data_IF_271577017767
#
_entry.id   IF_271577017767
#
_cell.length_a   1.000
_cell.length_b   1.000
_cell.length_c   1.000
_cell.angle_alpha   90.00
_cell.angle_beta   90.00
_cell.angle_gamma   90.00
#
_symmetry.space_group_name_H-M   'P 1'
#
loop_
_entity.id
_entity.type
_entity.pdbx_description
1 polymer ?
#
# COMPACT_ATOMS: atom_id res chain seq x y z
N UNK A 1 -1.80 -12.25 13.27
CA UNK A 1 -1.98 -11.24 12.38
C UNK A 1 -3.15 -10.97 11.81
N UNK A 2 -3.78 -9.61 12.03
CA UNK A 2 -4.67 -9.29 12.13
C UNK A 2 -5.25 -9.41 10.58
N UNK A 3 -6.71 -9.96 10.33
CA UNK A 3 -7.27 -10.23 9.42
C UNK A 3 -7.72 -8.73 8.95
N UNK A 4 -7.36 -8.51 7.61
CA UNK A 4 -7.76 -7.16 6.70
C UNK A 4 -9.82 -6.75 7.42
N UNK A 5 -10.03 -8.01 7.65
CA UNK A 5 -11.77 -7.83 7.44
C UNK A 5 -11.91 -7.18 9.06
N UNK A 6 -11.39 -7.44 9.94
CA UNK A 6 -11.52 -6.65 11.32
C UNK A 6 -11.58 -6.19 12.17
N UNK A 7 -10.59 -4.74 11.27
CA UNK A 7 -10.75 -3.42 11.74
C UNK A 7 -11.65 -2.96 12.18
N UNK A 8 -12.11 -2.47 12.94
CA UNK A 8 -13.67 -1.52 13.35
C UNK A 8 -13.39 -0.36 13.06
N UNK A 9 -13.98 0.24 12.96
CA UNK A 9 -13.78 1.82 11.83
C UNK A 9 -13.37 2.84 13.36
N UNK A 10 -13.96 2.44 14.68
CA UNK A 10 -13.88 3.01 15.76
C UNK A 10 -12.42 2.99 16.53
N UNK A 11 -11.93 1.68 16.40
CA UNK A 11 -10.16 1.64 15.78
C UNK A 11 -9.56 2.47 15.23
N UNK A 12 -10.00 2.84 13.72
CA UNK A 12 -8.70 3.89 13.35
C UNK A 12 -8.58 4.84 13.99
N UNK A 13 -9.66 5.69 14.01
CA UNK A 13 -9.53 6.90 14.63
C UNK A 13 -8.66 7.45 16.07
N UNK A 14 -8.77 5.88 16.76
CA UNK A 14 -7.93 5.73 18.16
C UNK A 14 -6.76 5.63 17.66
N UNK A 15 -6.34 4.59 16.21
CA UNK A 15 -4.72 4.47 15.96
C UNK A 15 -4.43 5.76 15.37
N UNK A 16 -4.67 6.43 15.09
CA UNK A 16 -4.44 7.79 14.42
C UNK A 16 -3.32 8.70 15.36
N UNK A 17 -4.51 8.82 16.57
CA UNK A 17 -4.27 9.65 17.99
C UNK A 17 -2.99 9.13 18.67
N UNK A 18 -2.85 7.40 19.27
CA UNK A 18 -2.24 6.59 20.26
C UNK A 18 -0.43 6.15 18.86
N UNK A 19 -0.45 6.26 17.90
CA UNK A 19 0.58 5.96 16.77
C UNK A 19 0.98 7.52 16.71
N UNK A 20 0.05 8.48 16.38
CA UNK A 20 1.38 9.71 16.85
C UNK A 20 2.00 10.58 17.62
N UNK A 21 1.08 9.87 19.18
CA UNK A 21 2.12 10.59 19.40
C UNK A 21 3.25 9.72 20.33
N UNK A 22 2.66 8.65 19.97
CA UNK A 22 3.91 7.22 21.07
C UNK A 22 4.48 5.96 19.88
N UNK A 23 5.44 6.28 19.32
CA UNK A 23 6.04 4.98 18.56
C UNK A 23 6.53 3.87 19.38
N UNK A 24 6.95 4.35 20.65
CA UNK A 24 8.14 3.62 21.71
C UNK A 24 7.63 2.02 22.02
N UNK A 25 6.24 1.77 21.62
CA UNK A 25 5.47 0.36 21.84
C UNK A 25 5.21 -0.10 21.14
N UNK A 26 5.93 -0.81 20.25
CA UNK A 26 5.37 -1.75 18.95
C UNK A 26 5.90 -1.32 17.53
N UNK A 27 6.34 -0.37 17.22
CA UNK A 27 7.00 0.21 16.12
C UNK A 27 7.96 -0.32 16.02
N UNK A 28 8.30 -1.20 14.79
CA UNK A 28 9.21 -1.96 14.61
C UNK A 28 10.13 -1.35 12.92
N UNK A 29 11.07 -0.78 12.81
CA UNK A 29 11.21 -0.32 11.24
C UNK A 29 11.89 -1.92 10.63
N UNK A 30 11.34 -1.73 9.82
CA UNK A 30 12.32 -2.87 8.98
C UNK A 30 13.57 -2.77 7.82
N UNK A 31 13.72 -1.90 7.47
CA UNK A 31 14.90 -1.83 6.99
C UNK A 31 16.27 -2.64 7.27
N UNK A 32 16.63 -3.27 8.56
CA UNK A 32 17.20 -4.12 8.28
C UNK A 32 17.12 -5.31 7.55
N UNK A 33 15.76 -5.29 7.04
CA UNK A 33 15.08 -6.70 6.16
C UNK A 33 15.25 -6.22 4.39
N UNK A 34 15.46 -4.98 4.13
CA UNK A 34 16.02 -4.67 2.45
C UNK A 34 14.31 -3.57 3.06
N UNK A 35 13.35 -3.38 3.60
CA UNK A 35 12.18 -3.26 3.21
C UNK A 35 12.05 -1.65 3.18
N UNK A 36 12.42 -0.96 1.74
CA UNK A 36 12.64 0.40 1.71
C UNK A 36 12.21 0.60 0.73
N UNK A 37 11.42 1.86 0.10
CA UNK A 37 11.36 2.44 -1.41
C UNK A 37 12.14 3.62 -1.25
N UNK A 38 11.47 3.71 -2.48
CA UNK A 38 12.60 5.08 -3.20
C UNK A 38 12.18 6.19 -2.50
N UNK A 39 11.15 6.46 -1.33
CA UNK A 39 10.89 7.40 -0.63
C UNK A 39 10.22 7.32 0.43
N UNK A 40 10.48 5.98 1.02
CA UNK A 40 10.09 5.36 2.71
C UNK A 40 10.61 4.42 3.05
N UNK A 41 10.15 3.96 4.54
CA UNK A 41 10.75 2.68 5.25
C UNK A 41 9.53 2.13 5.44
N UNK A 42 9.48 0.67 5.12
CA UNK A 42 8.18 -0.12 5.92
C UNK A 42 8.71 -0.08 7.56
N UNK A 43 7.48 -0.28 8.06
CA UNK A 43 7.45 -0.51 9.56
C UNK A 43 6.06 -1.36 9.82
N UNK A 44 6.33 -2.36 11.09
CA UNK A 44 5.54 -3.03 11.13
C UNK A 44 4.83 -2.11 13.20
N UNK A 45 3.91 -2.19 12.68
CA UNK A 45 3.06 -1.42 14.05
C UNK A 45 2.19 -2.04 14.62
N UNK A 46 2.64 -2.82 15.91
CA UNK A 46 1.63 -3.87 16.39
C UNK A 46 1.29 -2.69 17.50
N UNK A 47 0.00 -3.04 18.24
CA UNK A 47 -1.16 -2.57 19.13
C UNK A 47 -1.37 -3.19 20.09
N UNK A 48 -0.53 -3.37 20.70
CA UNK A 48 -0.59 -4.71 21.90
C UNK A 48 -2.59 -4.64 22.40
N UNK A 49 -2.93 -3.31 22.98
CA UNK A 49 -3.82 -3.50 23.31
C UNK A 49 -5.38 -3.79 23.10
N UNK A 50 -5.28 -3.84 21.13
CA UNK A 50 -6.16 -4.46 20.35
C UNK A 50 -5.80 -5.65 19.81
N UNK A 51 -4.38 -6.30 20.33
CA UNK A 51 -4.06 -7.34 19.13
C UNK A 51 -3.61 -6.92 17.84
N UNK A 52 -3.76 -6.03 17.54
CA UNK A 52 -3.54 -5.37 15.89
C UNK A 52 -2.02 -5.62 15.58
N UNK A 53 -1.62 -5.78 14.10
CA UNK A 53 -0.45 -5.81 13.86
C UNK A 53 -0.83 -4.99 12.44
N UNK A 54 -0.27 -4.12 12.15
CA UNK A 54 -0.09 -3.27 10.79
C UNK A 54 0.92 -3.06 9.67
N UNK A 55 1.15 -2.71 9.19
CA UNK A 55 2.43 -2.03 7.70
C UNK A 55 2.16 -0.84 8.23
N UNK A 56 2.76 0.10 8.20
CA UNK A 56 3.05 1.18 8.02
C UNK A 56 4.40 2.22 7.27
N UNK A 57 4.16 2.54 5.59
CA UNK A 57 5.14 3.14 4.99
C UNK A 57 5.38 4.60 5.38
N UNK A 58 6.41 4.98 6.30
CA UNK A 58 7.21 6.10 6.89
C UNK A 58 8.01 6.27 5.76
N UNK A 59 7.54 8.14 5.64
CA UNK A 59 8.53 9.32 4.76
C UNK A 59 8.77 10.00 5.78
N UNK A 60 10.18 10.55 4.99
CA UNK A 60 10.76 12.20 5.78
C UNK A 60 9.87 13.09 5.34
N UNK A 61 9.51 14.01 5.78
CA UNK A 61 8.75 15.15 5.56
C UNK A 61 8.76 16.07 4.12
N UNK A 62 10.18 15.87 3.80
CA UNK A 62 10.69 16.47 1.98
C UNK A 62 9.60 15.29 1.47
N UNK A 63 9.20 14.35 1.79
CA UNK A 63 8.73 13.04 0.78
C UNK A 63 6.18 13.59 0.96
N UNK A 64 6.53 14.55 2.21
CA UNK A 64 5.04 14.26 2.27
C UNK A 64 3.99 14.66 1.04
N UNK A 65 4.86 15.03 0.08
CA UNK A 65 3.53 15.16 -1.31
C UNK A 65 3.62 13.31 -1.97
N UNK A 66 4.55 13.03 -1.65
CA UNK A 66 4.97 11.56 -2.58
C UNK A 66 3.88 10.35 -1.85
N UNK A 67 3.84 10.86 -0.31
CA UNK A 67 2.92 10.09 0.37
C UNK A 67 1.35 10.15 0.07
N UNK A 68 1.20 11.38 0.14
CA UNK A 68 -0.26 12.21 -0.27
C UNK A 68 -0.32 11.63 -2.09
N UNK A 69 0.26 11.87 -2.62
CA UNK A 69 0.40 10.74 -4.73
C UNK A 69 -0.05 9.52 -4.24
N UNK A 70 0.11 8.62 -3.59
CA UNK A 70 -0.27 7.19 -3.59
C UNK A 70 -1.28 7.35 -2.63
N UNK A 71 -1.49 8.18 -2.09
CA UNK A 71 -2.93 7.82 -1.08
C UNK A 71 -4.27 7.79 -1.99
N UNK A 72 -4.38 9.22 -2.84
CA UNK A 72 -5.05 9.49 -4.21
C UNK A 72 -4.91 8.20 -4.82
N UNK A 73 -4.19 7.58 -5.49
CA UNK A 73 -4.42 6.50 -6.02
C UNK A 73 -5.17 5.10 -5.26
N UNK A 74 -4.28 5.01 -3.34
CA UNK A 74 -5.55 4.01 -3.07
C UNK A 74 -7.01 4.22 -3.11
N UNK A 75 -7.17 5.76 -2.65
CA UNK A 75 -8.62 6.41 -2.99
C UNK A 75 -9.62 6.30 -3.85
N UNK A 76 -9.05 6.38 -5.05
CA UNK A 76 -9.16 6.49 -6.79
C UNK A 76 -9.79 4.86 -6.57
N UNK A 77 -9.30 3.85 -6.03
CA UNK A 77 -9.30 2.31 -6.24
C UNK A 77 -9.65 1.69 -5.17
N UNK A 78 -11.01 2.48 -4.29
CA UNK A 78 -11.41 2.04 -3.28
C UNK A 78 -12.19 0.77 -4.04
N UNK A 79 -12.64 0.59 -4.43
CA UNK A 79 -13.76 -0.53 -4.98
C UNK A 79 -12.63 -2.13 -5.40
N UNK A 80 -11.39 -1.26 -5.37
CA UNK A 80 -10.60 -2.18 -5.59
C UNK A 80 -9.55 -3.40 -4.49
N UNK A 81 -9.74 -2.09 -3.06
CA UNK A 81 -9.44 -2.34 -1.73
C UNK A 81 -9.80 -3.75 -1.22
N UNK A 82 -9.21 -4.37 -0.53
CA UNK A 82 -9.38 -5.67 0.10
C UNK A 82 -8.86 -6.78 -1.01
N UNK A 83 -9.04 -7.03 -1.47
CA UNK A 83 -9.03 -8.12 -3.18
C UNK A 83 -8.05 -7.75 -3.91
N UNK A 84 -7.43 -6.63 -4.53
CA UNK A 84 -6.40 -6.73 -5.16
C UNK A 84 -5.44 -5.30 -4.61
N UNK A 85 -5.70 -4.52 -4.02
CA UNK A 85 -4.70 -3.94 -3.33
C UNK A 85 -5.03 -3.70 -2.04
N UNK A 86 -4.17 -3.59 -0.98
CA UNK A 86 -4.18 -3.20 0.16
C UNK A 86 -5.36 -2.17 0.54
N UNK A 87 -5.97 -2.23 2.00
CA UNK A 87 -7.06 -1.32 2.15
C UNK A 87 -6.03 0.03 2.69
N UNK A 88 -6.16 1.23 2.02
CA UNK A 88 -5.75 2.49 2.73
C UNK A 88 -6.61 2.75 3.84
N UNK A 89 -5.78 2.69 5.18
CA UNK A 89 -6.05 2.59 6.63
C UNK A 89 -6.06 4.18 7.00
N UNK A 90 -5.47 5.19 6.52
CA UNK A 90 -5.05 6.42 6.82
C UNK A 90 -3.95 7.21 6.82
N UNK A 91 -3.42 8.18 6.81
CA UNK A 91 -2.46 8.84 7.05
C UNK A 91 -2.02 9.65 7.88
N UNK A 92 -1.07 9.12 9.21
CA UNK A 92 -1.02 9.96 10.16
C UNK A 92 0.42 10.85 10.32
N UNK A 93 0.56 11.89 10.97
CA UNK A 93 1.16 12.83 11.15
C UNK A 93 1.97 12.73 12.80
N UNK A 94 3.41 12.19 12.74
CA UNK A 94 4.26 12.01 14.00
C UNK A 94 4.53 13.22 14.58
N UNK A 95 3.49 13.29 16.12
CA UNK A 95 4.54 14.60 16.79
C UNK A 95 5.92 14.61 16.84
N UNK A 96 5.97 13.50 17.62
CA UNK A 96 7.46 13.26 17.38
C UNK A 96 8.26 12.73 16.11
N UNK A 97 9.43 13.06 15.52
CA UNK A 97 9.88 12.21 13.92
C UNK A 97 10.77 10.65 14.82
N UNK A 98 10.24 9.81 14.06
CA UNK A 98 10.86 8.68 14.28
C UNK A 98 12.30 8.61 13.43
N UNK A 99 13.55 8.15 14.99
CA UNK A 99 14.75 8.33 14.10
C UNK A 99 15.23 6.89 13.17
N UNK A 100 15.81 7.11 12.24
CA UNK A 100 16.50 6.05 11.42
C UNK A 100 17.75 5.74 11.85
N UNK A 101 18.41 4.77 11.84
CA UNK A 101 20.06 4.48 11.72
C UNK A 101 20.40 5.30 10.95
N UNK A 102 20.03 5.19 9.88
CA UNK A 102 20.53 6.25 9.16
C UNK A 102 21.00 7.83 9.56
N UNK A 103 20.51 8.06 10.23
CA UNK A 103 20.38 9.81 10.61
C UNK A 103 18.91 10.35 9.83
N UNK A 104 18.07 9.96 9.63
CA UNK A 104 17.11 10.26 8.52
C UNK A 104 16.00 10.09 9.53
N UNK A 105 15.15 11.02 9.37
CA UNK A 105 13.84 11.34 10.67
C UNK A 105 12.08 11.07 10.01
N UNK A 106 11.71 9.89 10.02
CA UNK A 106 10.26 9.89 9.32
C UNK A 106 9.33 10.51 10.49
N UNK A 107 8.31 11.75 9.36
CA UNK A 107 7.37 11.91 9.91
C UNK A 107 6.17 11.56 9.76
N UNK A 108 5.83 11.42 8.72
CA UNK A 108 4.39 11.18 7.90
C UNK A 108 4.71 9.22 7.95
N UNK A 109 3.00 8.95 7.67
CA UNK A 109 3.26 7.40 7.82
C UNK A 109 2.18 6.89 7.21
N UNK A 110 2.03 5.84 6.08
CA UNK A 110 0.37 5.69 5.47
C UNK A 110 0.23 4.27 6.34
N UNK A 111 -0.86 4.03 6.94
CA UNK A 111 -1.43 2.59 7.31
C UNK A 111 -2.20 2.13 6.69
N UNK A 112 -1.85 0.72 6.25
CA UNK A 112 -2.19 -0.46 5.66
C UNK A 112 -2.15 -1.89 6.77
N UNK A 113 -2.94 -2.46 5.97
CA UNK A 113 -3.14 -4.21 6.84
C UNK A 113 -2.07 -4.70 6.14
N UNK A 114 -1.50 -5.46 6.89
CA UNK A 114 -0.53 -6.94 6.19
C UNK A 114 -0.84 -7.56 4.81
N UNK A 115 -0.56 -6.89 3.28
CA UNK A 115 -1.00 -7.28 2.44
C UNK A 115 -0.67 -8.84 2.05
N UNK A 116 0.23 -9.15 2.35
CA UNK A 116 0.57 -10.51 2.16
C UNK A 116 1.98 -11.24 1.60
N UNK A 117 2.55 -12.45 1.20
CA UNK A 117 4.58 -12.40 1.08
C UNK A 117 4.30 -12.05 -0.23
N UNK A 118 5.97 -11.20 -0.84
CA UNK A 118 6.34 -10.95 -2.24
C UNK A 118 6.17 -12.46 -3.11
N UNK A 119 5.60 -11.97 -3.94
CA UNK A 119 5.99 -13.49 -5.08
C UNK A 119 7.38 -14.14 -5.59
N UNK A 120 8.30 -12.76 -5.26
CA UNK A 120 9.96 -13.32 -5.15
C UNK A 120 10.04 -14.28 -4.07
N UNK A 121 9.44 -14.00 -2.62
CA UNK A 121 10.13 -14.80 -1.51
C UNK A 121 8.93 -16.23 -1.47
N UNK A 122 7.84 -15.71 -2.17
CA UNK A 122 6.92 -17.41 -2.10
C UNK A 122 5.94 -17.30 -3.00
N UNK A 123 5.97 -18.25 -3.75
CA UNK A 123 4.94 -18.70 -4.55
C UNK A 123 3.69 -20.38 -4.12
N UNK A 124 2.58 -19.79 -4.27
CA UNK A 124 1.91 -20.60 -3.80
C UNK A 124 1.45 -22.18 -4.51
N UNK A 125 1.72 -23.07 -3.81
CA UNK A 125 1.68 -24.26 -4.82
C UNK A 125 -0.05 -24.35 -5.46
N UNK A 126 -0.05 -24.99 -6.31
CA UNK A 126 -1.13 -25.83 -7.39
C UNK A 126 -1.72 -24.34 -7.69
N UNK A 127 -1.20 -23.30 -7.62
CA UNK A 127 -2.04 -21.97 -8.20
C UNK A 127 -1.65 -21.26 -9.34
N UNK A 128 -2.33 -21.19 -10.49
CA UNK A 128 -1.93 -20.51 -11.54
C UNK A 128 -1.87 -19.44 -11.47
N UNK A 129 -0.71 -18.62 -11.23
CA UNK A 129 0.09 -17.48 -10.79
C UNK A 129 -0.07 -16.48 -11.41
N UNK A 130 0.46 -16.93 -12.94
CA UNK A 130 0.23 -15.68 -13.73
C UNK A 130 -1.03 -15.50 -14.32
N UNK A 131 -2.03 -16.52 -14.19
CA UNK A 131 -3.40 -15.78 -14.53
C UNK A 131 -3.67 -15.09 -12.98
N UNK A 132 -3.63 -15.74 -12.03
CA UNK A 132 -3.87 -14.19 -10.73
C UNK A 132 -3.16 -12.75 -10.78
N UNK A 133 -1.86 -12.56 -11.23
CA UNK A 133 -1.61 -11.54 -11.61
C UNK A 133 -1.77 -10.80 -12.99
N UNK A 134 -2.54 -11.46 -14.35
CA UNK A 134 -3.39 -10.61 -14.99
C UNK A 134 -4.51 -10.19 -14.82
N UNK A 135 -5.11 -11.24 -13.68
CA UNK A 135 -6.68 -10.62 -12.78
C UNK A 135 -6.14 -9.48 -12.33
N UNK A 136 -5.13 -9.15 -11.76
CA UNK A 136 -5.15 -8.57 -11.14
C UNK A 136 -4.67 -6.99 -11.29
N UNK A 137 -3.65 -7.01 -12.41
CA UNK A 137 -3.27 -6.07 -13.06
C UNK A 137 -4.31 -6.01 -14.78
N UNK A 138 -5.09 -6.34 -15.02
CA UNK A 138 -6.55 -6.50 -15.54
C UNK A 138 -7.32 -5.49 -14.73
N UNK A 139 -7.51 -5.84 -13.85
CA UNK A 139 -8.54 -5.11 -12.74
C UNK A 139 -7.60 -3.15 -12.44
N UNK A 140 -6.68 -3.49 -12.15
CA UNK A 140 -5.79 -2.21 -12.12
C UNK A 140 -5.77 -1.02 -13.32
N UNK A 141 -5.82 -2.09 -14.57
CA UNK A 141 -5.94 -0.95 -15.87
C UNK A 141 -7.25 -0.83 -16.16
N UNK A 142 -7.99 -1.36 -15.95
CA UNK A 142 -9.89 -1.12 -15.75
C UNK A 142 -9.90 -0.07 -15.11
N UNK A 143 -9.22 0.13 -14.27
CA UNK A 143 -9.25 1.57 -13.02
C UNK A 143 -8.60 2.80 -13.52
N UNK A 144 -8.10 2.35 -14.92
CA UNK A 144 -7.24 3.44 -15.26
C UNK A 144 -6.23 3.69 -14.51
N UNK A 145 -5.53 2.56 -13.49
CA UNK A 145 -4.13 3.22 -12.87
C UNK A 145 -2.99 2.31 -13.92
N UNK A 146 -2.21 3.06 -14.32
CA UNK A 146 -1.11 2.82 -14.80
C UNK A 146 0.16 2.38 -14.15
N UNK A 147 -0.06 1.75 -13.37
CA UNK A 147 1.21 1.09 -12.28
C UNK A 147 2.48 1.31 -12.73
N UNK A 148 3.60 1.83 -12.96
CA UNK A 148 4.87 2.00 -14.13
C UNK A 148 6.05 1.27 -13.14
N UNK A 149 5.80 0.75 -12.44
CA UNK A 149 6.55 -0.29 -11.53
C UNK A 149 6.00 -1.79 -11.35
N UNK A 150 5.35 -2.30 -12.17
CA UNK A 150 4.76 -3.63 -11.87
C UNK A 150 5.84 -4.71 -12.74
N UNK A 151 6.67 -4.87 -11.19
CA UNK A 151 7.77 -5.91 -11.01
C UNK A 151 7.05 -6.39 -9.92
N UNK A 152 7.53 -7.67 -10.30
CA UNK A 152 7.22 -8.89 -9.09
C UNK A 152 7.59 -8.52 -7.84
N UNK A 153 8.28 -7.61 -7.28
CA UNK A 153 8.69 -7.55 -5.92
C UNK A 153 7.11 -6.61 -5.40
N UNK A 154 6.57 -5.59 -6.13
CA UNK A 154 5.37 -5.31 -6.03
C UNK A 154 4.19 -5.95 -5.91
N UNK A 155 4.08 -7.15 -6.20
CA UNK A 155 3.01 -8.31 -6.10
C UNK A 155 3.40 -9.19 -4.82
N UNK A 156 2.07 -9.33 -4.18
CA UNK A 156 2.51 -10.12 -3.07
C UNK A 156 0.48 -11.78 -3.34
N UNK A 157 1.22 -12.44 -2.54
CA UNK A 157 0.23 -13.22 -2.14
C UNK A 157 -0.52 -13.09 -1.11
N UNK A 158 -1.45 -12.71 -1.27
CA UNK A 158 -2.76 -12.77 -0.08
C UNK A 158 -3.36 -14.21 0.10
N UNK A 159 -2.84 -15.00 1.68
CA UNK A 159 -4.04 -15.90 1.52
C UNK A 159 -4.65 -15.98 2.44
N UNK A 160 -5.49 -15.15 3.08
CA UNK A 160 -6.54 -14.99 3.38
C UNK A 160 -7.49 -14.49 2.16
N UNK A 161 -7.56 -13.75 1.08
CA UNK A 161 -8.03 -13.54 -0.04
C UNK A 161 -8.01 -14.33 -1.40
N UNK A 162 -6.34 -15.33 -0.60
CA UNK A 162 -6.11 -16.65 -2.32
C UNK A 162 -6.47 -16.05 -3.71
N UNK A 163 -5.79 -14.64 -3.42
CA UNK A 163 -5.02 -13.99 -4.78
C UNK A 163 -3.90 -13.16 -4.87
N UNK A 164 -3.57 -12.58 -5.83
CA UNK A 164 -2.45 -11.68 -5.70
C UNK A 164 -3.14 -10.11 -5.28
N UNK A 165 -2.53 -9.17 -4.77
CA UNK A 165 -2.89 -8.02 -4.44
C UNK A 165 -1.44 -7.45 -5.21
N UNK A 166 -1.71 -6.29 -5.84
CA UNK A 166 -0.54 -4.91 -5.85
C UNK A 166 -0.29 -4.13 -4.39
N UNK A 167 1.04 -3.94 -4.48
CA UNK A 167 1.77 -2.89 -3.56
C UNK A 167 2.23 -1.91 -3.76
N UNK A 168 2.42 -0.36 -3.44
CA UNK A 168 3.49 0.26 -3.44
C UNK A 168 2.76 0.44 -4.67
N UNK A 169 2.68 1.98 -4.80
CA UNK A 169 1.64 3.05 -5.62
C UNK A 169 2.60 4.17 -5.94
N UNK A 170 3.93 4.28 -5.48
CA UNK A 170 5.04 5.33 -5.56
C UNK A 170 5.27 5.71 -6.83
N UNK A 171 5.28 5.53 -7.83
CA UNK A 171 4.96 5.59 -9.51
C UNK A 171 3.86 5.26 -10.65
N UNK A 172 2.64 4.91 -9.40
CA UNK A 172 1.87 4.78 -10.17
C UNK A 172 0.99 6.27 -10.39
N UNK A 173 0.40 5.95 -11.58
CA UNK A 173 -0.82 7.65 -11.73
C UNK A 173 -1.63 6.93 -12.60
N UNK A 174 -3.08 7.91 -12.50
CA UNK A 174 -4.05 7.95 -13.26
C UNK A 174 -4.25 8.67 -14.76
N UNK A 175 -4.29 7.57 -15.41
CA UNK A 175 -4.48 8.05 -16.67
C UNK A 175 -5.85 7.86 -17.29
N UNK A 176 -6.43 8.99 -17.84
CA UNK A 176 -7.35 9.04 -18.98
C UNK A 176 -7.36 8.63 -20.44
N UNK A 177 -8.29 7.64 -20.95
CA UNK A 177 -8.28 7.17 -21.66
C UNK A 177 -9.00 8.13 -22.79
N UNK A 178 -8.41 9.31 -23.91
CA UNK A 178 -9.12 9.83 -24.39
C UNK A 178 -9.55 8.96 -25.68
N UNK A 179 -10.92 8.55 -25.52
CA UNK A 179 -11.61 7.93 -26.65
C UNK A 179 -11.29 8.77 -27.44
N UNK A 180 -10.72 8.02 -29.32
CA UNK A 180 -10.24 8.83 -30.28
C UNK A 180 -11.84 8.88 -30.89
N UNK A 181 -11.98 9.80 -30.80
CA UNK A 181 -13.40 10.36 -31.83
C UNK A 181 -13.09 10.90 -32.97
N UNK A 182 -11.88 9.70 -33.66
CA UNK A 182 -11.29 10.28 -34.97
C UNK A 182 -11.76 9.03 -36.27
N UNK A 183 -12.93 8.29 -35.78
CA UNK A 183 -13.40 7.52 -37.12
C UNK A 183 -15.07 7.95 -37.75
N UNK A 184 -14.97 9.19 -38.74
CA UNK A 184 -16.28 9.17 -39.11
C UNK A 184 -16.33 10.42 -39.51
N UNK A 185 -15.26 11.04 -39.80
CA UNK A 185 -15.46 12.74 -40.75
C UNK A 185 -14.65 12.75 -42.12
N UNK A 186 -14.72 11.57 -43.02
CA UNK A 186 -14.39 11.82 -44.03
C UNK A 186 -15.14 10.61 -44.67
N UNK A 187 -16.23 10.98 -45.54
CA UNK A 187 -16.88 10.31 -46.47
C UNK A 187 -18.39 11.18 -46.61
N UNK A 188 -17.45 12.47 -47.85
CA UNK A 188 -18.27 13.11 -48.24
C UNK A 188 -17.22 13.26 -49.92
#
# INVERSE_FOLDING_TARGET
MALSTQIAPTHLSMFDEGIAENLDCGCECLDKYGMFSRTGVLFKITIPEYGYTLVAKGVQAVYADALVREACIYSHCKNLQVVYIPVHLGNIDLVISYPLQSLAYIKHMMLMPWAGMTLEAYIPDGIDIGNEIDRTVGKLNSASICNGDVRDTNLVWNEEVKGVMAIDFDLAYIYTTVKRLYESASDE
#
